data_IF_502586669620
#
_entry.id   IF_502586669620
#
_cell.length_a   1.000
_cell.length_b   1.000
_cell.length_c   1.000
_cell.angle_alpha   90.00
_cell.angle_beta   90.00
_cell.angle_gamma   90.00
#
_symmetry.space_group_name_H-M   'P 1'
#
loop_
_entity.id
_entity.type
_entity.pdbx_description
1 polymer ?
#
# COMPACT_ATOMS: atom_id res chain seq x y z
N UNK A 1 -20.32 11.23 2.72
CA UNK A 1 -19.43 10.39 2.62
C UNK A 1 -17.93 11.00 3.64
N UNK A 2 -18.23 10.41 4.77
CA UNK A 2 -17.09 10.69 5.46
C UNK A 2 -15.24 10.59 4.28
N UNK A 3 -14.58 11.24 4.10
CA UNK A 3 -13.75 11.02 3.53
C UNK A 3 -12.86 9.93 4.38
N UNK A 4 -12.68 8.72 3.93
CA UNK A 4 -11.77 7.83 4.54
C UNK A 4 -10.42 7.96 5.08
N UNK A 5 -10.08 8.38 6.43
CA UNK A 5 -8.53 8.95 6.17
C UNK A 5 -7.93 7.65 5.65
N UNK A 6 -6.61 8.52 4.57
CA UNK A 6 -6.19 7.70 3.85
C UNK A 6 -4.76 7.51 4.36
N UNK A 7 -4.46 6.40 4.90
CA UNK A 7 -3.57 5.82 5.62
C UNK A 7 -2.43 5.05 4.49
N UNK A 8 -1.08 5.85 4.68
CA UNK A 8 -0.17 5.29 3.75
C UNK A 8 -0.19 4.00 4.05
N UNK A 9 -0.06 2.81 2.98
CA UNK A 9 -0.22 1.07 3.17
C UNK A 9 -1.06 0.43 3.54
N UNK A 10 -2.84 1.44 3.74
CA UNK A 10 -3.83 0.70 3.17
C UNK A 10 -4.23 1.02 1.73
N UNK A 11 -3.68 -0.02 1.08
CA UNK A 11 -3.76 -0.07 -0.42
C UNK A 11 -5.33 -0.33 -1.13
N UNK A 12 -5.79 -1.38 0.44
CA UNK A 12 -7.54 -1.52 -0.45
C UNK A 12 -8.38 -0.94 -0.05
N UNK A 13 -8.35 0.12 1.08
CA UNK A 13 -8.96 1.01 1.37
C UNK A 13 -9.52 0.40 2.94
N UNK A 14 -9.28 -0.24 3.43
CA UNK A 14 -10.21 -1.29 4.30
C UNK A 14 -9.82 -0.49 5.95
N UNK A 15 -9.21 0.63 5.90
CA UNK A 15 -8.38 1.25 7.06
C UNK A 15 -7.86 0.19 7.66
N UNK A 16 -7.05 -1.07 7.32
CA UNK A 16 -5.64 -1.66 8.08
C UNK A 16 -4.92 -2.02 7.13
N UNK A 17 -3.72 -2.10 7.62
CA UNK A 17 -2.11 -2.28 6.97
C UNK A 17 -1.86 -3.72 7.28
N UNK A 18 -2.33 -4.77 6.33
CA UNK A 18 -1.62 -5.45 6.62
C UNK A 18 -1.35 -5.99 5.13
N UNK A 19 -1.38 -7.73 4.90
CA UNK A 19 -0.94 -8.48 4.00
C UNK A 19 -1.77 -8.52 2.51
N UNK A 20 -3.39 -8.20 2.91
CA UNK A 20 -4.47 -8.02 1.95
C UNK A 20 -4.13 -6.44 1.14
N UNK A 21 -3.20 -5.43 1.48
CA UNK A 21 -2.50 -4.43 1.13
C UNK A 21 -1.50 -4.80 0.14
N UNK A 22 -0.66 -5.93 0.45
CA UNK A 22 0.56 -6.49 -0.52
C UNK A 22 -0.16 -7.44 -1.64
N UNK A 23 -1.13 -8.27 -1.22
CA UNK A 23 -1.99 -8.72 -2.42
C UNK A 23 -2.75 -7.76 -3.09
N UNK A 24 -3.33 -6.31 -3.00
CA UNK A 24 -3.87 -5.66 -3.73
C UNK A 24 -2.84 -5.22 -4.68
N UNK A 25 -1.88 -4.54 -4.46
CA UNK A 25 -0.69 -3.77 -4.78
C UNK A 25 -0.05 -4.94 -6.09
N UNK A 26 -0.23 -6.03 -5.67
CA UNK A 26 0.44 -7.18 -6.84
C UNK A 26 -0.74 -7.19 -7.84
N UNK A 27 -1.58 -7.61 -7.57
CA UNK A 27 -3.19 -7.34 -8.62
C UNK A 27 -3.43 -6.20 -9.70
N UNK A 28 -3.17 -4.91 -8.77
CA UNK A 28 -2.76 -3.83 -9.59
C UNK A 28 -1.93 -3.84 -10.53
N UNK A 29 -0.46 -4.26 -10.11
CA UNK A 29 0.57 -4.45 -10.46
C UNK A 29 0.95 -5.32 -12.50
N UNK A 30 0.73 -6.85 -11.55
CA UNK A 30 0.63 -7.68 -12.76
C UNK A 30 -0.90 -8.07 -13.34
N UNK A 31 -1.71 -8.17 -12.53
CA UNK A 31 -3.39 -8.75 -13.67
C UNK A 31 -4.02 -7.55 -13.52
N UNK A 32 -3.88 -6.21 -14.01
CA UNK A 32 -4.73 -5.44 -14.41
C UNK A 32 -5.83 -5.14 -13.26
N UNK A 33 -5.44 -5.12 -12.23
CA UNK A 33 -6.62 -5.02 -11.16
C UNK A 33 -6.64 -3.36 -10.71
N UNK A 34 -8.10 -3.29 -10.46
CA UNK A 34 -8.53 -2.07 -10.00
C UNK A 34 -7.20 -1.11 -9.25
N UNK A 35 -6.84 0.70 -9.76
CA UNK A 35 -6.02 1.22 -9.00
C UNK A 35 -6.20 1.34 -7.79
N UNK A 36 -5.03 1.65 -6.88
CA UNK A 36 -5.35 2.39 -5.53
C UNK A 36 -6.08 3.50 -5.28
N UNK A 37 -6.92 3.92 -4.46
CA UNK A 37 -7.42 5.38 -4.31
C UNK A 37 -6.55 6.32 -4.58
N UNK A 38 -5.53 6.40 -3.83
CA UNK A 38 -4.98 7.11 -4.36
C UNK A 38 -2.87 6.28 -4.41
N UNK A 39 -2.36 6.61 -5.59
CA UNK A 39 -1.09 6.51 -5.71
C UNK A 39 -0.01 6.28 -3.63
N UNK A 40 -0.65 7.22 -3.24
CA UNK A 40 0.58 7.08 -1.39
C UNK A 40 -0.30 5.96 -0.95
N UNK A 41 -1.22 5.74 -1.30
CA UNK A 41 -1.88 4.47 -0.55
C UNK A 41 -0.71 3.64 -0.76
N UNK A 42 -0.15 3.47 -2.23
CA UNK A 42 0.27 1.76 -2.21
C UNK A 42 1.82 1.93 -2.45
N UNK A 43 2.16 3.87 -2.87
CA UNK A 43 3.49 4.12 -2.81
C UNK A 43 3.75 3.89 -1.31
N UNK A 44 4.67 2.90 -0.73
CA UNK A 44 5.10 2.72 0.88
C UNK A 44 6.40 3.13 1.07
N UNK A 45 7.11 2.68 -0.15
CA UNK A 45 8.53 3.23 0.20
C UNK A 45 8.94 4.61 -0.35
N UNK A 46 7.83 5.52 -0.49
CA UNK A 46 8.57 6.79 -1.24
C UNK A 46 8.88 6.98 -2.59
N UNK A 47 9.05 5.82 -3.52
CA UNK A 47 9.92 5.95 -4.60
C UNK A 47 9.02 6.43 -5.51
N UNK A 48 8.25 7.38 -5.42
CA UNK A 48 7.17 7.47 -6.56
C UNK A 48 6.66 6.16 -7.72
N UNK A 49 7.00 5.26 -7.19
CA UNK A 49 6.20 4.37 -8.00
C UNK A 49 5.88 2.82 -7.58
N UNK A 50 4.32 3.09 -7.96
CA UNK A 50 3.88 1.76 -7.26
C UNK A 50 4.65 0.47 -8.41
N UNK A 51 4.79 -0.22 -7.76
CA UNK A 51 5.41 -1.22 -8.07
C UNK A 51 5.42 -2.49 -7.12
N UNK A 52 6.34 -3.68 -7.57
CA UNK A 52 6.46 -5.18 -6.72
C UNK A 52 7.37 -4.50 -4.98
N UNK A 53 8.09 -3.72 -5.08
CA UNK A 53 8.92 -3.16 -4.33
C UNK A 53 8.09 -2.87 -3.11
N UNK A 54 6.68 -1.88 -3.44
CA UNK A 54 5.64 -1.62 -2.16
C UNK A 54 5.09 -2.82 -1.73
N UNK A 55 4.51 -3.41 -2.37
CA UNK A 55 4.51 -5.27 -1.96
C UNK A 55 5.28 -5.70 -0.95
N UNK A 56 6.54 -6.10 -1.41
CA UNK A 56 7.24 -6.83 -0.42
C UNK A 56 7.96 -5.81 1.08
N UNK A 57 7.63 -4.32 0.35
CA UNK A 57 7.82 -3.31 1.69
C UNK A 57 6.75 -3.55 2.93
N UNK A 58 5.63 -4.01 2.24
CA UNK A 58 4.07 -3.59 3.19
C UNK A 58 4.37 -5.01 3.88
N UNK A 59 5.36 -5.99 3.32
CA UNK A 59 5.13 -7.69 4.18
C UNK A 59 6.41 -7.74 5.22
N UNK A 60 7.81 -6.64 4.79
CA UNK A 60 8.59 -6.79 6.21
C UNK A 60 8.03 -5.75 7.28
N UNK A 61 6.66 -4.79 6.90
CA UNK A 61 6.78 -4.28 7.61
C UNK A 61 5.41 -4.87 9.00
N UNK A 62 4.78 -6.08 8.03
CA UNK A 62 3.63 -6.35 9.02
C UNK A 62 4.63 -8.18 9.88
N UNK A 63 5.47 -8.53 8.94
CA UNK A 63 6.15 -9.47 9.90
C UNK A 63 7.67 -9.20 10.26
N UNK A 64 8.24 -8.47 10.01
CA UNK A 64 9.71 -8.81 10.32
C UNK A 64 10.30 -7.37 10.98
N UNK A 65 8.81 -6.30 11.40
CA UNK A 65 9.14 -5.43 12.70
C UNK A 65 10.10 -3.96 11.74
N UNK A 66 9.39 -4.22 10.49
CA UNK A 66 10.00 -3.10 9.42
C UNK A 66 9.97 -1.95 9.45
N UNK A 67 10.36 -0.94 9.00
CA UNK A 67 10.08 0.19 8.91
C UNK A 67 8.13 0.44 8.76
N UNK A 68 7.90 1.75 9.14
CA UNK A 68 6.48 2.05 8.90
C UNK A 68 6.44 2.70 7.51
N UNK A 69 5.19 2.58 6.37
CA UNK A 69 4.65 3.14 5.47
C UNK A 69 5.50 4.82 6.06
N UNK A 70 6.11 5.23 4.68
CA UNK A 70 6.11 6.87 4.98
C UNK A 70 4.71 7.47 5.10
N UNK A 71 5.20 8.69 5.72
CA UNK A 71 4.18 9.18 5.43
C UNK A 71 3.96 9.92 4.30
N UNK A 72 2.91 9.58 3.70
CA UNK A 72 2.75 10.51 2.38
C UNK A 72 2.04 11.78 2.66
N UNK A 73 2.63 12.41 2.98
CA UNK A 73 2.29 13.99 2.97
C UNK A 73 2.19 14.55 1.46
#
# INVERSE_FOLDING_TARGET
EALDPLLTGDANADQVIDVGDAVYIVNYVFKGGPPPLRPAAADVNCDNRVNVGDAVYIVHYVFDSGPAPCNGL
#
